data_IF_743439346413
#
_entry.id   IF_743439346413
#
_cell.length_a   1.000
_cell.length_b   1.000
_cell.length_c   1.000
_cell.angle_alpha   90.00
_cell.angle_beta   90.00
_cell.angle_gamma   90.00
#
_symmetry.space_group_name_H-M   'P 1'
#
loop_
_entity.id
_entity.type
_entity.pdbx_description
1 polymer ?
#
# COMPACT_ATOMS: atom_id res chain seq x y z
N UNK A 1 -58.89 -61.80 25.39
CA UNK A 1 -60.10 -61.84 25.73
C UNK A 1 -60.68 -61.02 27.13
N UNK A 2 -60.86 -59.79 26.87
CA UNK A 2 -61.41 -59.11 28.14
C UNK A 2 -60.80 -58.77 28.99
N UNK A 3 -60.47 -57.37 30.21
CA UNK A 3 -60.59 -55.86 29.93
C UNK A 3 -59.80 -55.43 30.67
N UNK A 4 -59.29 -53.84 30.03
CA UNK A 4 -59.27 -52.86 31.18
C UNK A 4 -59.91 -51.73 30.81
N UNK A 5 -60.47 -50.85 32.05
CA UNK A 5 -61.27 -50.08 31.94
C UNK A 5 -60.72 -49.07 32.25
N UNK A 6 -61.03 -47.73 31.92
CA UNK A 6 -61.09 -46.10 32.53
C UNK A 6 -59.44 -46.02 32.30
N UNK A 7 -59.44 -44.43 31.64
CA UNK A 7 -60.38 -43.49 31.77
C UNK A 7 -60.21 -42.05 31.33
N UNK A 8 -61.82 -41.17 30.76
CA UNK A 8 -62.01 -40.14 30.26
C UNK A 8 -61.55 -39.43 28.69
N UNK A 9 -62.25 -39.15 27.86
CA UNK A 9 -61.78 -38.71 26.95
C UNK A 9 -62.38 -37.10 26.62
N UNK A 10 -61.53 -36.57 26.05
CA UNK A 10 -61.47 -34.96 25.74
C UNK A 10 -62.30 -35.17 24.90
N UNK A 11 -63.21 -33.65 24.28
CA UNK A 11 -63.65 -33.22 23.13
C UNK A 11 -65.26 -33.02 23.33
N UNK A 12 -66.14 -31.81 23.56
CA UNK A 12 -66.36 -31.02 22.30
C UNK A 12 -67.52 -30.13 22.91
N UNK A 13 -67.56 -28.83 22.71
CA UNK A 13 -68.69 -28.03 22.61
C UNK A 13 -67.78 -26.79 22.91
N UNK A 14 -67.25 -25.97 22.00
CA UNK A 14 -67.59 -25.11 21.26
C UNK A 14 -68.43 -23.78 21.86
N UNK A 15 -67.73 -22.60 22.49
CA UNK A 15 -68.20 -21.34 21.63
C UNK A 15 -67.85 -20.01 22.60
N UNK A 16 -67.70 -18.66 22.19
CA UNK A 16 -67.62 -17.63 22.27
C UNK A 16 -66.86 -16.86 23.46
N UNK A 17 -65.63 -16.37 23.23
CA UNK A 17 -64.67 -15.77 23.77
C UNK A 17 -63.94 -14.33 23.37
N UNK A 18 -64.04 -12.98 23.40
CA UNK A 18 -64.38 -12.43 22.85
C UNK A 18 -62.89 -12.38 22.16
N UNK A 19 -62.75 -11.83 20.77
CA UNK A 19 -61.70 -10.67 19.85
C UNK A 19 -61.15 -9.80 20.93
N UNK A 20 -59.91 -10.28 21.34
CA UNK A 20 -59.05 -8.69 21.11
C UNK A 20 -57.70 -9.12 20.52
N UNK A 21 -57.88 -9.17 18.73
CA UNK A 21 -56.13 -9.20 18.12
C UNK A 21 -56.09 -7.84 18.24
N UNK A 22 -54.82 -7.82 19.21
CA UNK A 22 -54.12 -6.27 18.73
C UNK A 22 -53.69 -6.59 17.76
N UNK A 23 -53.78 -5.91 16.88
CA UNK A 23 -53.05 -5.90 15.63
C UNK A 23 -51.71 -4.72 15.86
N UNK A 24 -50.76 -4.84 16.73
CA UNK A 24 -49.57 -3.98 16.56
C UNK A 24 -49.32 -4.00 14.91
N UNK A 25 -49.77 -3.30 14.33
CA UNK A 25 -49.02 -2.19 13.07
C UNK A 25 -48.15 -1.75 13.77
N UNK A 26 -46.95 -2.62 13.77
CA UNK A 26 -45.39 -2.32 13.43
C UNK A 26 -45.28 -1.40 12.30
N UNK A 27 -45.75 0.14 12.43
CA UNK A 27 -45.05 0.91 11.55
C UNK A 27 -43.94 0.40 11.47
N UNK A 28 -43.02 0.01 10.58
CA UNK A 28 -41.98 0.06 9.98
C UNK A 28 -41.61 1.18 9.76
N UNK A 29 -40.91 1.86 10.85
CA UNK A 29 -40.11 2.98 10.75
C UNK A 29 -39.93 2.99 9.30
N UNK A 30 -39.80 3.71 7.99
CA UNK A 30 -39.16 4.03 7.17
C UNK A 30 -38.45 4.95 7.47
N UNK A 31 -37.19 4.19 7.49
CA UNK A 31 -35.43 5.00 8.15
C UNK A 31 -35.74 5.93 6.30
N UNK A 32 -35.51 6.83 7.55
CA UNK A 32 -36.98 8.13 6.07
C UNK A 32 -35.02 8.20 4.51
N UNK A 33 -35.75 8.65 3.56
CA UNK A 33 -35.37 7.95 2.75
C UNK A 33 -34.15 9.38 2.09
N UNK A 34 -33.37 9.78 3.80
CA UNK A 34 -32.28 11.03 3.22
C UNK A 34 -31.04 10.48 2.88
N UNK A 35 -30.28 11.14 2.42
CA UNK A 35 -28.75 10.53 1.90
C UNK A 35 -27.77 11.61 3.36
N UNK A 36 -26.59 10.72 3.91
CA UNK A 36 -25.78 11.57 4.54
C UNK A 36 -25.30 12.52 3.96
N UNK A 37 -24.42 12.32 2.81
CA UNK A 37 -24.48 13.49 2.12
C UNK A 37 -24.72 13.30 0.63
N UNK A 38 -24.74 14.95 -0.54
CA UNK A 38 -24.95 14.87 -1.82
C UNK A 38 -24.47 16.03 -2.43
N UNK A 39 -24.16 15.63 -3.83
CA UNK A 39 -23.10 16.75 -4.52
C UNK A 39 -23.89 16.87 -6.00
N UNK A 40 -24.50 18.08 -5.69
CA UNK A 40 -25.38 18.87 -6.80
C UNK A 40 -24.43 19.45 -7.74
N UNK A 41 -25.06 19.94 -9.22
CA UNK A 41 -24.65 20.66 -10.04
C UNK A 41 -23.51 20.44 -10.34
N UNK A 42 -23.50 19.31 -10.81
CA UNK A 42 -21.78 18.45 -11.31
C UNK A 42 -22.31 18.37 -12.91
N UNK A 43 -21.31 17.94 -12.94
CA UNK A 43 -21.36 16.80 -14.46
C UNK A 43 -20.61 15.85 -13.74
N UNK A 44 -21.32 14.52 -13.37
CA UNK A 44 -21.01 13.10 -12.58
C UNK A 44 -20.91 12.06 -14.01
N UNK A 45 -19.48 11.56 -13.43
CA UNK A 45 -19.43 10.65 -15.15
C UNK A 45 -19.55 9.11 -13.98
N UNK A 46 -20.29 7.80 -14.74
CA UNK A 46 -20.80 7.17 -14.43
C UNK A 46 -20.28 5.66 -15.32
N UNK A 47 -19.81 4.70 -15.18
CA UNK A 47 -19.59 3.29 -16.06
C UNK A 47 -20.30 2.45 -15.58
N UNK A 48 -20.75 1.61 -16.43
CA UNK A 48 -21.55 0.35 -16.50
C UNK A 48 -21.22 -0.32 -17.27
N UNK A 49 -20.61 -2.10 -17.69
CA UNK A 49 -20.19 -2.42 -18.61
C UNK A 49 -21.88 -3.31 -19.15
N UNK A 50 -23.03 -3.25 -18.23
CA UNK A 50 -23.99 -3.77 -18.28
C UNK A 50 -24.94 -2.64 -19.23
N UNK A 51 -24.47 -1.38 -19.28
CA UNK A 51 -25.54 -0.01 -19.84
C UNK A 51 -24.51 -0.24 -21.58
N UNK A 52 -25.40 0.01 -22.74
CA UNK A 52 -24.74 -0.19 -23.97
C UNK A 52 -24.16 0.84 -24.41
N UNK A 53 -24.42 2.24 -23.37
CA UNK A 53 -23.61 3.43 -23.17
C UNK A 53 -22.60 2.99 -21.83
N UNK A 54 -21.48 2.52 -21.97
CA UNK A 54 -20.28 2.11 -21.29
C UNK A 54 -20.36 3.43 -20.09
N UNK A 55 -20.22 4.38 -20.50
CA UNK A 55 -20.07 6.25 -19.67
C UNK A 55 -21.59 6.55 -20.00
N UNK A 56 -22.34 6.94 -18.58
CA UNK A 56 -23.34 7.45 -18.56
C UNK A 56 -22.81 9.15 -18.04
N UNK A 57 -23.67 9.90 -17.99
CA UNK A 57 -23.03 11.15 -17.38
C UNK A 57 -24.82 11.78 -16.79
N UNK A 58 -24.72 12.19 -15.54
CA UNK A 58 -25.92 13.00 -14.56
C UNK A 58 -25.21 14.17 -14.14
N UNK A 59 -25.85 14.95 -13.00
CA UNK A 59 -25.82 16.37 -12.78
C UNK A 59 -25.86 16.16 -11.39
N UNK A 60 -26.39 14.80 -10.52
CA UNK A 60 -25.96 14.72 -9.10
C UNK A 60 -26.17 13.21 -8.43
N UNK A 61 -25.16 13.18 -7.34
CA UNK A 61 -25.05 11.79 -6.60
C UNK A 61 -25.60 11.87 -5.18
N UNK A 62 -25.94 10.92 -4.85
CA UNK A 62 -26.14 10.59 -3.13
C UNK A 62 -25.86 9.35 -2.67
N UNK A 63 -25.45 9.85 -1.31
CA UNK A 63 -24.57 8.68 -0.22
C UNK A 63 -24.69 8.12 0.71
N UNK A 64 -24.98 7.58 1.26
CA UNK A 64 -26.18 6.66 2.51
C UNK A 64 -24.76 5.66 2.52
N UNK A 65 -24.07 5.97 4.40
CA UNK A 65 -22.79 5.14 5.09
C UNK A 65 -21.50 5.22 3.58
N UNK A 66 -21.59 3.41 3.14
CA UNK A 66 -20.58 3.47 2.66
C UNK A 66 -21.06 3.23 1.22
N UNK A 67 -22.40 3.73 0.28
CA UNK A 67 -22.27 3.41 -0.74
C UNK A 67 -23.10 4.89 -1.18
N UNK A 68 -23.05 4.48 -2.40
CA UNK A 68 -23.99 5.39 -3.54
C UNK A 68 -25.14 4.84 -3.35
N UNK A 69 -26.14 6.04 -3.08
CA UNK A 69 -27.99 5.68 -2.83
C UNK A 69 -28.36 6.37 -4.06
N UNK A 70 -28.06 7.22 -5.08
CA UNK A 70 -28.68 7.46 -6.23
C UNK A 70 -27.72 8.20 -7.02
N UNK A 71 -28.21 8.13 -8.12
CA UNK A 71 -27.09 9.15 -9.19
C UNK A 71 -28.44 9.63 -10.24
N UNK A 72 -28.36 10.85 -10.16
CA UNK A 72 -29.39 11.53 -11.20
C UNK A 72 -29.45 12.83 -11.83
N UNK A 73 -30.56 14.02 -11.53
CA UNK A 73 -31.01 14.71 -12.29
C UNK A 73 -30.83 15.65 -10.47
N UNK A 74 -30.22 17.24 -10.39
CA UNK A 74 -30.41 17.79 -9.23
C UNK A 74 -31.69 17.87 -8.50
N UNK A 75 -33.05 17.67 -9.27
CA UNK A 75 -34.51 17.80 -8.50
C UNK A 75 -34.44 16.62 -8.21
N UNK A 76 -34.34 15.34 -8.71
CA UNK A 76 -34.45 13.77 -7.97
C UNK A 76 -33.19 13.78 -6.86
N UNK A 77 -32.19 14.44 -6.54
CA UNK A 77 -30.76 14.41 -5.87
C UNK A 77 -31.83 15.23 -4.48
N UNK A 78 -32.09 16.55 -4.71
CA UNK A 78 -32.32 17.40 -3.87
C UNK A 78 -33.61 16.82 -3.06
N UNK A 79 -34.52 16.09 -3.50
CA UNK A 79 -35.90 15.45 -2.86
C UNK A 79 -35.08 14.51 -1.17
N UNK A 80 -33.82 13.96 -1.60
CA UNK A 80 -32.58 12.99 -0.42
C UNK A 80 -32.51 14.02 0.22
N UNK A 81 -32.48 15.22 0.45
CA UNK A 81 -31.78 16.02 1.68
C UNK A 81 -32.60 16.38 2.51
N UNK A 82 -32.13 15.96 3.77
CA UNK A 82 -32.34 16.45 5.35
C UNK A 82 -31.63 17.67 5.62
N UNK A 83 -32.40 18.16 7.26
CA UNK A 83 -31.55 19.32 7.88
C UNK A 83 -30.63 18.86 8.23
N UNK A 84 -29.62 17.01 8.55
CA UNK A 84 -28.73 16.96 8.23
C UNK A 84 -27.98 16.56 7.56
N UNK A 85 -28.01 16.61 6.24
CA UNK A 85 -27.79 15.85 5.09
C UNK A 85 -26.28 16.73 4.69
N UNK A 86 -25.08 16.44 4.36
CA UNK A 86 -24.20 17.37 3.73
C UNK A 86 -24.00 17.34 2.12
N UNK A 87 -24.09 19.06 2.17
CA UNK A 87 -24.27 19.60 0.62
C UNK A 87 -23.10 19.88 0.05
N UNK A 88 -22.69 19.59 -1.00
CA UNK A 88 -21.78 19.60 -1.64
C UNK A 88 -22.14 20.54 -2.81
N UNK A 89 -22.00 21.76 -3.16
CA UNK A 89 -22.20 22.34 -4.90
C UNK A 89 -20.93 22.06 -5.23
N UNK A 90 -21.02 21.19 -6.23
CA UNK A 90 -19.88 20.97 -7.71
C UNK A 90 -19.68 22.24 -8.40
N UNK A 91 -20.16 23.20 -8.37
CA UNK A 91 -20.26 24.45 -9.68
C UNK A 91 -19.80 23.85 -10.86
N UNK A 92 -20.47 22.87 -10.94
CA UNK A 92 -20.52 22.85 -12.69
C UNK A 92 -19.25 21.96 -12.94
N UNK A 93 -18.53 21.45 -12.09
CA UNK A 93 -17.09 20.43 -11.92
C UNK A 93 -17.51 19.11 -12.32
N UNK A 94 -16.63 18.70 -12.99
CA UNK A 94 -16.55 17.13 -12.95
C UNK A 94 -16.91 16.29 -11.54
N UNK A 95 -17.29 15.31 -11.64
CA UNK A 95 -17.66 14.60 -10.50
C UNK A 95 -17.41 13.39 -11.20
N UNK A 96 -16.22 12.61 -10.26
CA UNK A 96 -15.93 11.19 -11.05
C UNK A 96 -15.80 9.81 -10.22
N UNK A 97 -15.63 9.20 -10.27
CA UNK A 97 -15.05 7.21 -9.48
C UNK A 97 -13.75 7.84 -8.50
N UNK A 98 -13.69 7.57 -7.43
CA UNK A 98 -12.04 7.91 -6.77
C UNK A 98 -11.32 6.89 -7.72
N UNK A 99 -9.98 7.25 -8.17
CA UNK A 99 -9.15 6.40 -8.57
C UNK A 99 -8.83 5.20 -7.93
N UNK A 100 -8.34 4.62 -8.53
CA UNK A 100 -7.96 2.99 -7.78
C UNK A 100 -6.57 2.98 -8.24
N UNK A 101 -5.54 2.70 -7.68
CA UNK A 101 -3.88 2.60 -8.03
C UNK A 101 -3.87 0.99 -8.17
N UNK A 102 -3.92 0.70 -8.93
CA UNK A 102 -3.72 -1.00 -9.17
C UNK A 102 -2.32 -1.66 -8.78
N UNK A 103 -1.08 -0.78 -8.52
CA UNK A 103 0.21 -0.96 -8.26
C UNK A 103 0.67 0.36 -7.47
N UNK A 104 1.05 0.00 -6.30
CA UNK A 104 1.47 0.80 -5.52
C UNK A 104 2.34 0.50 -4.26
N UNK A 105 3.64 1.12 -4.26
CA UNK A 105 4.57 0.56 -2.82
C UNK A 105 4.55 1.49 -1.88
N UNK A 106 3.19 2.02 -1.21
CA UNK A 106 2.79 3.00 -0.28
C UNK A 106 3.97 3.41 0.43
N UNK A 107 4.18 1.76 1.17
CA UNK A 107 5.30 2.16 2.35
C UNK A 107 6.74 2.89 2.06
N UNK A 108 6.85 2.69 0.41
CA UNK A 108 8.25 2.95 -0.24
C UNK A 108 8.56 4.79 -0.38
N UNK A 109 7.39 5.56 0.14
CA UNK A 109 6.99 6.95 -0.28
C UNK A 109 7.24 7.63 1.50
N UNK A 110 7.48 6.81 2.01
CA UNK A 110 7.35 7.43 3.50
C UNK A 110 8.46 8.10 4.31
N UNK A 111 8.54 9.52 5.17
CA UNK A 111 10.19 9.57 5.38
C UNK A 111 10.68 9.04 7.09
N UNK A 112 9.63 8.23 7.60
CA UNK A 112 9.80 7.80 8.54
C UNK A 112 10.01 6.38 8.66
N UNK A 113 10.38 5.82 7.54
CA UNK A 113 10.69 4.36 7.31
C UNK A 113 11.73 4.24 6.28
N UNK A 114 12.92 2.84 6.92
CA UNK A 114 13.60 3.38 6.03
C UNK A 114 13.89 3.12 4.52
N UNK A 115 13.10 2.80 3.45
CA UNK A 115 13.39 2.99 2.16
C UNK A 115 13.20 4.47 1.98
N UNK A 116 13.05 5.54 2.88
CA UNK A 116 13.49 6.94 2.36
C UNK A 116 15.09 7.45 3.19
N UNK A 117 15.49 5.95 2.89
CA UNK A 117 17.49 6.84 2.34
C UNK A 117 17.04 8.04 0.99
N UNK A 118 15.36 8.16 0.38
CA UNK A 118 15.73 9.23 0.12
C UNK A 118 15.41 10.63 0.64
N UNK A 119 15.64 10.69 1.45
CA UNK A 119 16.11 11.66 2.98
C UNK A 119 17.19 11.61 3.58
N UNK A 120 18.37 10.96 2.97
CA UNK A 120 19.77 11.21 2.93
C UNK A 120 20.03 12.83 2.37
N UNK A 121 20.45 13.62 3.54
CA UNK A 121 20.28 14.99 3.15
C UNK A 121 20.81 15.92 1.67
N UNK A 122 21.68 14.72 1.19
CA UNK A 122 22.09 15.08 -0.37
C UNK A 122 22.11 13.52 -1.41
N UNK A 123 21.23 13.30 -1.96
CA UNK A 123 20.89 11.97 -2.89
C UNK A 123 21.97 12.24 -3.66
N UNK A 124 23.26 11.52 -3.32
CA UNK A 124 24.47 11.03 -4.61
C UNK A 124 23.90 9.95 -5.06
N UNK A 125 22.46 9.22 -5.69
CA UNK A 125 22.70 8.15 -6.48
C UNK A 125 23.06 8.46 -7.72
N UNK A 126 24.05 7.73 -8.08
CA UNK A 126 24.68 7.01 -8.85
C UNK A 126 23.45 6.02 -9.90
N UNK A 127 23.14 6.38 -10.61
CA UNK A 127 22.47 5.30 -11.73
C UNK A 127 23.47 5.07 -12.70
N UNK A 128 23.78 3.59 -12.89
CA UNK A 128 24.41 3.30 -13.78
C UNK A 128 23.71 2.15 -14.86
N UNK A 129 23.70 3.24 -16.15
CA UNK A 129 22.69 2.93 -17.39
C UNK A 129 23.87 2.33 -18.11
N UNK A 130 23.06 0.97 -18.72
CA UNK A 130 23.13 0.19 -19.87
C UNK A 130 22.10 0.21 -20.86
N UNK A 131 22.43 0.73 -21.91
CA UNK A 131 21.14 0.92 -23.05
C UNK A 131 20.73 -0.30 -23.55
N UNK A 132 19.75 -0.48 -23.03
CA UNK A 132 18.76 -1.71 -24.00
C UNK A 132 18.40 -2.97 -22.91
N UNK A 133 17.14 -3.17 -23.03
CA UNK A 133 17.25 -4.66 -22.30
C UNK A 133 17.85 -6.25 -22.84
N UNK A 134 18.96 -5.46 -22.19
CA UNK A 134 19.38 -7.48 -21.30
C UNK A 134 20.64 -7.74 -22.48
N UNK A 135 21.30 -7.43 -23.57
CA UNK A 135 22.17 -7.64 -24.37
C UNK A 135 23.69 -7.43 -24.03
N UNK A 136 24.59 -8.31 -23.62
CA UNK A 136 25.84 -8.40 -23.70
C UNK A 136 26.95 -8.09 -23.41
N UNK A 137 26.00 -7.15 -21.94
CA UNK A 137 27.56 -6.79 -20.66
C UNK A 137 27.52 -7.89 -19.82
N UNK A 138 29.09 -7.74 -19.57
CA UNK A 138 29.60 -8.93 -18.76
C UNK A 138 29.74 -8.36 -17.48
N UNK A 139 30.13 -9.68 -16.21
CA UNK A 139 29.92 -9.35 -14.72
C UNK A 139 31.38 -8.11 -14.58
N UNK A 140 32.40 -8.74 -15.55
CA UNK A 140 33.33 -8.17 -15.34
C UNK A 140 33.51 -6.49 -16.00
N UNK A 141 32.94 -6.13 -17.03
CA UNK A 141 32.49 -4.71 -17.51
C UNK A 141 31.15 -3.80 -16.45
N UNK A 142 30.75 -4.11 -16.11
CA UNK A 142 29.57 -4.13 -15.09
C UNK A 142 30.18 -3.59 -13.87
N UNK A 143 31.12 -5.04 -12.92
CA UNK A 143 31.93 -4.63 -12.20
C UNK A 143 32.85 -3.19 -12.19
N UNK A 144 33.85 -3.37 -13.30
CA UNK A 144 34.62 -2.06 -13.36
C UNK A 144 33.71 -0.90 -13.78
N UNK A 145 32.38 -0.87 -14.03
CA UNK A 145 31.54 0.23 -14.44
C UNK A 145 31.50 0.66 -13.32
N UNK A 146 31.09 -0.41 -12.15
CA UNK A 146 30.11 0.27 -10.66
C UNK A 146 31.35 0.76 -10.08
N UNK A 147 32.48 0.12 -9.63
CA UNK A 147 33.33 0.42 -8.94
C UNK A 147 34.21 1.51 -9.03
N UNK A 148 34.15 2.14 -10.48
CA UNK A 148 34.69 2.76 -10.81
C UNK A 148 34.05 4.33 -10.50
N UNK A 149 32.75 3.98 -10.51
CA UNK A 149 32.31 5.60 -10.73
C UNK A 149 31.81 5.74 -9.11
N UNK A 150 31.59 4.11 -7.97
CA UNK A 150 31.95 4.36 -6.28
C UNK A 150 33.29 5.50 -5.78
N UNK A 151 34.44 4.82 -6.81
CA UNK A 151 35.51 5.49 -6.41
C UNK A 151 35.07 6.90 -6.72
N UNK A 152 35.13 7.19 -8.12
CA UNK A 152 35.34 8.63 -8.10
C UNK A 152 34.48 9.13 -7.47
N UNK A 153 32.64 8.77 -7.12
CA UNK A 153 32.21 9.45 -6.28
C UNK A 153 32.27 9.82 -4.89
N UNK A 154 32.92 8.78 -4.16
CA UNK A 154 34.09 9.03 -2.86
C UNK A 154 34.86 10.09 -3.22
N UNK A 155 35.56 10.11 -3.98
CA UNK A 155 36.78 11.45 -4.39
C UNK A 155 35.82 12.70 -4.26
N UNK A 156 34.93 13.27 -4.52
CA UNK A 156 33.98 14.38 -4.67
C UNK A 156 32.94 14.58 -3.76
N UNK A 157 33.03 13.84 -2.38
CA UNK A 157 31.83 14.12 -1.63
C UNK A 157 32.24 14.23 0.05
N UNK A 158 31.87 14.80 0.57
CA UNK A 158 32.43 15.15 2.11
C UNK A 158 32.34 13.63 2.89
N UNK A 159 33.61 13.30 3.88
CA UNK A 159 33.49 12.26 4.16
C UNK A 159 32.23 12.03 4.87
N UNK A 160 32.32 10.68 5.32
CA UNK A 160 30.65 10.32 6.14
C UNK A 160 29.39 10.55 5.26
N UNK A 161 29.13 11.14 3.97
CA UNK A 161 28.31 11.23 2.91
C UNK A 161 28.02 9.87 2.16
N UNK A 162 26.79 9.74 2.52
CA UNK A 162 26.56 8.70 2.15
C UNK A 162 26.32 8.36 0.40
N UNK A 163 27.20 6.91 -0.50
CA UNK A 163 27.08 6.43 -1.83
C UNK A 163 26.38 5.80 -2.29
N UNK A 164 25.11 6.24 -2.81
CA UNK A 164 24.07 5.01 -3.53
C UNK A 164 24.40 5.05 -4.77
N UNK A 165 24.43 3.21 -5.46
CA UNK A 165 24.03 3.22 -6.60
C UNK A 165 22.67 2.44 -6.86
N UNK A 166 22.15 2.85 -8.08
CA UNK A 166 20.91 2.28 -8.42
C UNK A 166 21.60 1.13 -9.61
N UNK A 167 22.06 0.24 -9.35
CA UNK A 167 22.77 -0.94 -10.38
C UNK A 167 21.87 -1.12 -11.39
N UNK A 168 21.96 -1.26 -12.67
CA UNK A 168 21.21 -1.38 -14.08
C UNK A 168 22.21 -2.28 -14.97
N UNK A 169 21.50 -3.13 -15.79
CA UNK A 169 20.40 -4.26 -15.66
C UNK A 169 21.27 -5.08 -14.90
N UNK A 170 19.50 -5.36 -13.96
CA UNK A 170 19.21 -6.31 -12.89
C UNK A 170 19.91 -7.50 -12.93
N UNK A 171 20.08 -7.96 -13.61
CA UNK A 171 20.83 -9.68 -14.40
C UNK A 171 21.90 -9.61 -14.27
N UNK A 172 22.42 -8.73 -15.01
CA UNK A 172 23.95 -8.76 -14.78
C UNK A 172 24.51 -8.56 -12.95
N UNK A 173 24.00 -7.30 -12.72
CA UNK A 173 24.40 -6.59 -11.14
C UNK A 173 24.00 -7.85 -10.04
N UNK A 174 23.31 -8.72 -10.38
CA UNK A 174 22.63 -9.99 -9.24
C UNK A 174 23.54 -10.86 -9.35
N UNK A 175 24.58 -10.89 -10.66
CA UNK A 175 25.09 -12.00 -10.57
C UNK A 175 26.70 -11.32 -10.42
N UNK A 176 27.13 -10.43 -10.47
CA UNK A 176 28.29 -9.42 -9.65
C UNK A 176 28.35 -9.62 -8.13
N UNK A 177 27.27 -9.27 -7.28
CA UNK A 177 26.86 -9.25 -5.89
C UNK A 177 27.58 -10.38 -5.48
N UNK A 178 28.64 -10.48 -4.21
CA UNK A 178 29.02 -11.66 -3.86
C UNK A 178 29.90 -12.23 -4.58
N UNK A 179 30.27 -11.72 -5.65
CA UNK A 179 31.34 -12.58 -6.70
C UNK A 179 32.25 -11.35 -6.69
N UNK A 180 32.65 -10.46 -7.03
CA UNK A 180 32.97 -9.49 -8.05
C UNK A 180 32.63 -8.09 -7.07
N UNK A 181 31.69 -8.00 -6.76
CA UNK A 181 31.62 -6.81 -5.88
C UNK A 181 31.00 -7.20 -4.28
N UNK A 182 31.81 -7.46 -3.26
CA UNK A 182 31.60 -7.46 -2.02
C UNK A 182 31.40 -6.62 -0.99
N UNK A 183 31.24 -6.85 0.09
CA UNK A 183 31.32 -5.91 1.11
C UNK A 183 32.69 -5.71 1.49
N UNK A 184 33.91 -6.19 1.47
CA UNK A 184 35.46 -6.25 1.59
C UNK A 184 35.69 -5.21 0.51
N UNK A 185 35.24 -5.24 -0.55
CA UNK A 185 35.69 -4.57 -1.57
C UNK A 185 35.01 -3.20 -1.55
N UNK A 186 33.65 -2.69 -0.96
CA UNK A 186 33.20 -1.39 -0.93
C UNK A 186 33.92 -1.09 0.68
N UNK A 187 34.38 -1.83 1.28
CA UNK A 187 34.57 -1.58 2.35
C UNK A 187 36.51 -0.61 2.51
N UNK A 188 37.13 -1.69 1.50
CA UNK A 188 38.69 -1.16 0.77
C UNK A 188 38.36 0.44 0.15
N UNK A 189 37.36 0.44 -1.03
CA UNK A 189 36.95 1.26 -1.86
C UNK A 189 36.44 2.20 -1.07
N UNK A 190 35.35 2.61 -0.22
CA UNK A 190 35.13 3.86 0.40
C UNK A 190 35.06 3.42 2.22
N UNK A 191 35.89 3.75 2.58
CA UNK A 191 35.97 3.37 3.99
C UNK A 191 35.62 4.34 4.86
N UNK A 192 35.28 6.01 4.56
CA UNK A 192 35.17 6.80 5.40
C UNK A 192 33.47 7.20 4.99
N UNK A 193 33.18 6.37 3.69
CA UNK A 193 31.53 6.56 3.62
C UNK A 193 30.61 5.54 3.41
N UNK A 194 29.49 5.69 3.96
CA UNK A 194 28.11 4.69 3.64
C UNK A 194 27.99 4.59 2.53
N UNK A 195 28.34 2.98 1.90
CA UNK A 195 27.79 2.59 0.60
C UNK A 195 27.06 1.66 0.07
N UNK A 196 26.22 1.52 -0.38
CA UNK A 196 24.77 0.96 -0.36
C UNK A 196 24.74 0.73 -2.16
N UNK A 197 24.60 -0.70 -2.66
CA UNK A 197 24.44 -0.96 -3.79
C UNK A 197 23.27 -1.48 -3.85
N UNK A 198 21.92 -1.20 -5.24
CA UNK A 198 21.21 -1.91 -5.33
C UNK A 198 20.29 -2.37 -6.48
N UNK A 199 19.89 -3.24 -6.91
CA UNK A 199 19.59 -3.68 -8.35
C UNK A 199 17.95 -4.79 -7.38
N UNK A 200 17.13 -4.32 -8.67
CA UNK A 200 15.91 -5.22 -8.19
C UNK A 200 16.62 -6.94 -8.01
N UNK A 201 16.23 -7.21 -6.92
CA UNK A 201 16.40 -8.39 -6.44
C UNK A 201 17.69 -8.67 -5.68
N UNK A 202 18.64 -7.47 -5.14
CA UNK A 202 19.81 -7.81 -4.17
C UNK A 202 20.11 -6.34 -4.01
N UNK A 203 21.03 -6.43 -3.11
CA UNK A 203 22.02 -5.18 -2.46
C UNK A 203 23.08 -6.10 -1.62
N UNK A 204 24.70 -5.29 -1.88
CA UNK A 204 25.74 -4.91 -1.42
C UNK A 204 25.82 -3.63 -0.22
N UNK A 205 26.60 -4.47 0.93
CA UNK A 205 26.26 -2.39 1.40
C UNK A 205 28.43 -2.64 2.42
N UNK A 206 28.38 -1.90 2.43
CA UNK A 206 29.96 -1.67 3.25
C UNK A 206 29.70 -1.53 4.76
N UNK A 207 30.47 -1.80 6.11
CA UNK A 207 30.72 -1.71 7.26
C UNK A 207 30.46 -0.27 7.56
N UNK A 208 30.39 0.38 6.95
CA UNK A 208 29.93 2.01 7.45
C UNK A 208 28.91 1.98 7.54
N UNK A 209 27.80 1.80 6.19
CA UNK A 209 26.75 0.99 6.07
C UNK A 209 26.05 0.65 7.06
N UNK A 210 26.34 -0.42 7.50
CA UNK A 210 25.91 -1.37 8.72
C UNK A 210 25.90 -0.79 10.33
N UNK A 211 27.16 -0.10 10.50
CA UNK A 211 27.45 0.91 11.54
C UNK A 211 26.00 1.87 12.03
N UNK A 212 26.01 2.40 10.67
CA UNK A 212 25.07 3.87 10.29
C UNK A 212 23.60 3.00 10.90
N UNK A 213 23.38 2.21 9.93
CA UNK A 213 22.10 1.12 10.80
C UNK A 213 22.13 0.94 11.49
N UNK A 214 22.58 0.27 12.63
CA UNK A 214 22.69 -0.39 14.08
C UNK A 214 22.32 1.13 14.60
N UNK A 215 23.33 2.05 14.38
CA UNK A 215 23.15 3.56 15.16
C UNK A 215 21.74 4.10 15.30
N UNK A 216 20.65 3.45 13.55
CA UNK A 216 19.53 4.23 13.47
C UNK A 216 18.05 3.60 14.43
N UNK A 217 18.97 2.33 14.49
CA UNK A 217 18.25 1.26 15.39
C UNK A 217 18.44 0.74 16.79
N UNK A 218 19.59 1.40 17.10
CA UNK A 218 19.95 0.63 18.73
C UNK A 218 19.61 -0.41 18.49
N UNK A 219 20.15 -1.42 17.55
CA UNK A 219 20.45 -2.70 17.65
C UNK A 219 21.68 -3.51 16.85
N UNK A 220 22.14 -4.30 16.86
CA UNK A 220 23.10 -4.91 16.25
C UNK A 220 22.08 -5.62 15.18
N UNK A 221 23.02 -5.56 14.02
CA UNK A 221 22.18 -6.13 13.06
C UNK A 221 22.33 -7.64 13.05
N UNK A 222 21.86 -9.02 12.54
CA UNK A 222 22.37 -10.19 12.14
C UNK A 222 23.26 -10.10 11.16
N UNK A 223 24.35 -10.95 11.60
CA UNK A 223 25.26 -11.32 10.75
C UNK A 223 24.96 -11.96 9.23
N UNK A 224 24.05 -13.08 9.44
CA UNK A 224 23.24 -13.31 7.87
C UNK A 224 22.50 -12.59 7.37
N UNK A 225 22.42 -11.05 7.49
CA UNK A 225 21.63 -10.29 6.24
C UNK A 225 22.52 -9.58 4.75
N UNK A 226 24.18 -10.03 5.78
CA UNK A 226 25.04 -9.59 4.93
C UNK A 226 25.82 -10.35 5.02
N UNK A 227 26.23 -11.55 4.79
CA UNK A 227 26.47 -12.88 4.42
C UNK A 227 26.38 -13.71 3.33
N UNK A 228 27.36 -13.35 2.51
CA UNK A 228 27.70 -13.63 1.06
C UNK A 228 26.93 -14.58 0.52
N UNK A 229 25.70 -14.65 -0.64
CA UNK A 229 25.09 -15.64 -1.45
C UNK A 229 24.01 -16.68 -0.53
N UNK A 230 23.01 -16.20 0.12
CA UNK A 230 21.87 -17.32 0.08
C UNK A 230 21.08 -17.04 -1.44
N UNK A 231 21.00 -18.64 -1.50
CA UNK A 231 20.10 -19.29 -2.95
C UNK A 231 18.73 -19.38 -2.57
N UNK A 232 17.89 -17.57 -2.82
CA UNK A 232 16.82 -18.33 -2.22
C UNK A 232 15.48 -18.53 -3.16
N UNK A 233 16.01 -19.69 -4.21
CA UNK A 233 15.55 -20.03 -5.35
C UNK A 233 14.99 -19.17 -6.47
N UNK A 234 13.72 -19.98 -6.68
CA UNK A 234 13.44 -19.57 -8.31
C UNK A 234 12.73 -17.69 -8.80
N UNK A 235 12.82 -17.24 -7.31
CA UNK A 235 12.28 -16.05 -7.71
C UNK A 235 13.72 -14.75 -7.41
N UNK A 236 15.00 -15.38 -7.61
CA UNK A 236 16.14 -14.85 -7.99
C UNK A 236 16.01 -13.31 -7.26
N UNK A 237 15.94 -13.42 -5.44
CA UNK A 237 16.32 -12.74 -4.72
C UNK A 237 17.86 -13.02 -4.00
N UNK A 238 18.46 -12.83 -4.38
CA UNK A 238 19.93 -12.70 -4.04
C UNK A 238 20.10 -11.17 -3.26
N UNK A 239 20.90 -11.88 -1.59
CA UNK A 239 21.77 -11.15 -1.20
C UNK A 239 20.78 -9.43 -0.54
N UNK A 240 19.70 -9.73 -0.13
CA UNK A 240 19.35 -7.88 -0.57
C UNK A 240 18.99 -7.85 1.16
N UNK A 241 19.98 -7.44 1.37
CA UNK A 241 20.51 -6.82 2.60
C UNK A 241 19.35 -5.76 3.48
N UNK A 242 19.03 -4.96 2.45
CA UNK A 242 17.64 -3.73 2.94
C UNK A 242 16.78 -4.46 3.17
N UNK A 243 16.00 -5.80 2.17
CA UNK A 243 14.64 -6.51 2.59
C UNK A 243 14.51 -7.41 3.59
N UNK A 244 16.42 -8.19 3.95
CA UNK A 244 16.25 -8.78 5.41
C UNK A 244 16.29 -8.42 6.24
N UNK A 245 16.72 -7.11 6.61
CA UNK A 245 17.07 -5.77 7.43
C UNK A 245 15.47 -5.20 8.43
N UNK A 246 14.86 -4.99 6.77
CA UNK A 246 13.37 -4.51 6.99
C UNK A 246 12.46 -5.40 7.37
N UNK A 247 12.32 -6.71 7.34
CA UNK A 247 11.42 -7.52 7.85
C UNK A 247 11.34 -8.20 9.02
N UNK A 248 12.98 -8.09 9.60
CA UNK A 248 12.88 -8.81 10.74
C UNK A 248 13.39 -7.39 11.37
N UNK A 249 13.72 -6.05 11.58
CA UNK A 249 13.47 -4.93 11.89
C UNK A 249 11.75 -4.19 12.78
N UNK A 250 10.93 -5.12 11.66
CA UNK A 250 9.45 -4.40 11.80
C UNK A 250 9.12 -5.72 13.10
N UNK A 251 9.45 -6.55 12.67
CA UNK A 251 9.37 -8.04 13.50
C UNK A 251 9.89 -7.99 14.99
N UNK A 252 10.77 -7.45 15.07
CA UNK A 252 11.78 -7.77 15.86
C UNK A 252 11.90 -6.95 17.27
N UNK A 253 11.69 -5.34 16.49
CA UNK A 253 12.08 -3.91 17.31
C UNK A 253 10.91 -3.52 17.81
N UNK A 254 10.80 -3.03 19.05
CA UNK A 254 9.50 -3.24 19.87
C UNK A 254 9.03 -1.51 19.09
N UNK A 255 8.00 -1.04 18.61
CA UNK A 255 7.48 0.33 18.23
C UNK A 255 8.13 0.52 16.51
N UNK A 256 8.70 -0.38 15.71
CA UNK A 256 9.17 -0.31 14.57
C UNK A 256 7.72 -0.85 13.61
N UNK A 257 6.89 -1.63 13.89
CA UNK A 257 5.60 -2.45 13.40
C UNK A 257 4.60 -0.81 13.37
N UNK A 258 4.66 -0.22 14.85
CA UNK A 258 3.98 0.60 15.05
C UNK A 258 4.47 2.47 14.04
N UNK A 259 5.73 2.44 13.81
CA UNK A 259 6.11 3.28 12.99
C UNK A 259 5.83 3.13 11.15
N UNK A 260 5.68 1.42 10.94
CA UNK A 260 5.50 0.62 9.75
C UNK A 260 4.17 1.49 9.91
N UNK A 261 3.12 1.24 10.22
CA UNK A 261 1.83 1.20 10.02
C UNK A 261 1.14 2.87 10.22
N UNK A 262 2.20 3.66 11.12
CA UNK A 262 1.72 4.89 10.82
C UNK A 262 2.32 5.93 9.31
N UNK A 263 3.18 5.77 9.30
CA UNK A 263 3.97 5.83 8.18
C UNK A 263 3.08 5.35 6.59
N UNK A 264 2.50 4.13 7.02
CA UNK A 264 1.42 3.54 5.72
C UNK A 264 0.13 4.33 5.87
N UNK A 265 -0.22 4.44 6.91
CA UNK A 265 -1.72 5.59 6.57
C UNK A 265 -1.13 7.30 6.09
N UNK A 266 -0.08 7.69 6.45
CA UNK A 266 0.01 9.10 5.96
C UNK A 266 0.39 8.43 4.55
N UNK A 267 0.78 7.73 3.58
CA UNK A 267 0.85 7.75 2.38
C UNK A 267 -0.71 7.43 2.09
N UNK A 268 -1.29 6.64 2.28
CA UNK A 268 -2.81 7.09 2.44
C UNK A 268 -3.75 7.85 2.20
N UNK A 269 -3.04 8.68 3.07
CA UNK A 269 -3.69 10.40 3.51
C UNK A 269 -3.73 10.88 2.45
N UNK A 270 -2.39 11.11 1.88
CA UNK A 270 -1.59 11.61 1.34
C UNK A 270 -2.07 11.37 -0.10
N UNK A 271 -2.15 9.91 -0.72
CA UNK A 271 -3.15 9.57 -1.85
C UNK A 271 -4.74 9.83 -2.16
N UNK A 272 -4.90 10.06 -0.75
CA UNK A 272 -6.34 10.47 -0.45
C UNK A 272 -6.64 12.00 -1.42
N UNK A 273 -5.79 12.79 -0.85
CA UNK A 273 -5.79 14.29 -1.41
C UNK A 273 -5.42 14.63 -2.85
N UNK A 274 -5.07 13.43 -3.23
CA UNK A 274 -4.77 13.11 -5.03
C UNK A 274 -6.00 12.74 -5.55
N UNK A 275 -7.35 11.98 -5.06
CA UNK A 275 -8.41 11.29 -5.71
C UNK A 275 -8.18 9.84 -5.39
N UNK A 276 -7.19 9.11 -4.83
CA UNK A 276 -6.75 7.77 -5.05
C UNK A 276 -7.50 7.47 -3.68
N UNK A 277 -8.87 6.81 -3.77
CA UNK A 277 -9.42 5.91 -2.61
C UNK A 277 -9.11 4.31 -2.60
N UNK A 278 -8.42 3.31 -3.51
CA UNK A 278 -8.43 2.30 -3.58
C UNK A 278 -6.90 1.66 -3.89
N UNK A 279 -6.51 0.18 -3.75
CA UNK A 279 -5.55 0.37 -4.20
C UNK A 279 -5.39 -1.63 -4.08
#
# INVERSE_FOLDING_TARGET
MVSLKHSSPIVKRLFLGLLTFSFCISAQADVAPYADSVILNGKVITADNDNPNLITMAEAVAVRGDRVMAVGSNDEIQQLVADWTEVVDAKGNTVIPGLIDSHNHLYEHTLDFPWSLKQIPEMLEVRIGAKGEGEGMTVEEFTSIVLGAIKARAAQVPEGHWIRVNARPPDVAVRAFGTTITRDILDELTPNHPSYITTRGGSVVNSKTIEAFEEFYGTRMPEDYWLVSRELGTSGEYNDFDRCAKIDIINTQFGTFDRYINAYMQSMQVNAQIGVTAY
#
